data_IF_330039489489
#
_entry.id   IF_330039489489
#
_cell.length_a   1.000
_cell.length_b   1.000
_cell.length_c   1.000
_cell.angle_alpha   90.00
_cell.angle_beta   90.00
_cell.angle_gamma   90.00
#
_symmetry.space_group_name_H-M   'P 1'
#
loop_
_entity.id
_entity.type
_entity.pdbx_description
1 polymer ?
#
# COMPACT_ATOMS: atom_id res chain seq x y z
N UNK A 1 23.75 26.39 -42.09
CA UNK A 1 23.02 26.17 -40.63
C UNK A 1 23.62 26.63 -39.62
N UNK A 2 22.36 26.72 -38.65
CA UNK A 2 22.60 27.28 -37.31
C UNK A 2 23.10 26.41 -36.23
N UNK A 3 24.30 26.76 -35.46
CA UNK A 3 24.71 25.67 -34.88
C UNK A 3 24.40 25.94 -33.70
N UNK A 4 24.23 24.78 -33.09
CA UNK A 4 23.46 24.71 -31.67
C UNK A 4 24.81 24.39 -30.76
N UNK A 5 25.37 24.96 -29.90
CA UNK A 5 26.05 24.64 -28.62
C UNK A 5 25.29 23.35 -28.05
N UNK A 6 26.39 22.71 -27.88
CA UNK A 6 25.76 21.34 -26.90
C UNK A 6 25.69 22.00 -25.43
N UNK A 7 24.47 21.53 -25.05
CA UNK A 7 23.73 22.04 -23.34
C UNK A 7 25.10 20.48 -22.44
N UNK A 8 25.59 21.21 -22.01
CA UNK A 8 26.30 20.17 -20.81
C UNK A 8 25.71 20.49 -19.68
N UNK A 9 25.10 18.63 -19.87
CA UNK A 9 24.56 18.39 -18.54
C UNK A 9 25.83 17.95 -17.37
N UNK A 10 25.60 18.75 -16.41
CA UNK A 10 26.31 19.05 -15.07
C UNK A 10 26.57 17.09 -14.81
N UNK A 11 27.05 16.29 -14.45
CA UNK A 11 26.79 14.83 -14.33
C UNK A 11 26.70 15.13 -12.44
N UNK A 12 25.90 13.91 -12.24
CA UNK A 12 26.05 13.50 -10.81
C UNK A 12 26.28 11.80 -10.73
N UNK A 13 27.56 11.51 -9.74
CA UNK A 13 28.14 10.26 -9.90
C UNK A 13 27.81 9.87 -8.43
N UNK A 14 26.96 8.48 -8.59
CA UNK A 14 26.28 7.87 -7.74
C UNK A 14 27.07 6.09 -7.95
N UNK A 15 28.60 6.17 -7.45
CA UNK A 15 29.05 4.78 -7.65
C UNK A 15 28.99 4.82 -5.91
N UNK A 16 28.90 3.37 -5.14
CA UNK A 16 28.88 3.07 -3.95
C UNK A 16 27.36 2.81 -3.23
N UNK A 17 27.21 1.97 -2.17
CA UNK A 17 27.84 0.53 -1.78
C UNK A 17 26.72 -0.74 -2.58
N UNK A 18 27.68 -1.05 -2.96
CA UNK A 18 27.32 -3.00 -2.75
C UNK A 18 28.03 -3.07 -1.23
N UNK A 19 27.20 -3.93 -0.38
CA UNK A 19 28.20 -4.53 0.54
C UNK A 19 26.92 -5.30 1.50
N UNK A 20 26.69 -6.59 1.77
CA UNK A 20 26.35 -7.70 2.55
C UNK A 20 24.95 -7.00 2.98
N UNK A 21 23.83 -8.35 2.54
CA UNK A 21 23.80 -9.42 3.74
C UNK A 21 23.30 -10.77 2.76
N UNK A 22 23.97 -11.52 2.55
CA UNK A 22 24.25 -12.90 2.23
C UNK A 22 24.29 -13.40 4.20
N UNK A 23 22.85 -13.39 5.02
CA UNK A 23 22.93 -14.72 5.94
C UNK A 23 21.39 -14.80 6.11
N UNK A 24 21.04 -16.05 6.32
CA UNK A 24 21.30 -17.15 6.25
C UNK A 24 20.52 -17.53 6.97
N UNK A 25 20.61 -19.11 6.72
CA UNK A 25 19.83 -20.05 8.21
C UNK A 25 18.01 -20.42 7.39
N UNK A 26 18.18 -21.10 6.40
CA UNK A 26 17.62 -22.33 6.84
C UNK A 26 17.27 -23.09 8.08
N UNK A 27 16.05 -23.76 8.75
CA UNK A 27 15.42 -24.12 9.46
C UNK A 27 13.82 -24.72 9.32
N UNK A 28 14.24 -25.63 9.00
CA UNK A 28 14.69 -27.01 9.46
C UNK A 28 13.93 -27.88 10.59
N UNK A 29 12.06 -27.84 10.58
CA UNK A 29 11.50 -28.87 11.99
C UNK A 29 10.60 -28.88 10.35
N UNK A 30 10.20 -30.26 10.39
CA UNK A 30 10.97 -31.98 10.35
C UNK A 30 10.10 -32.14 12.10
N UNK A 31 8.73 -32.02 11.65
CA UNK A 31 8.13 -33.30 12.81
C UNK A 31 7.09 -34.33 12.31
N UNK A 32 7.45 -35.35 11.54
CA UNK A 32 6.74 -36.78 11.59
C UNK A 32 6.73 -37.10 12.79
N UNK A 33 5.02 -37.27 13.20
CA UNK A 33 4.69 -38.31 14.30
C UNK A 33 3.79 -39.86 13.85
N UNK A 34 4.21 -40.62 13.79
CA UNK A 34 3.93 -41.42 13.26
C UNK A 34 2.57 -42.73 14.13
N UNK A 35 1.69 -43.17 13.26
CA UNK A 35 0.59 -44.08 13.87
C UNK A 35 0.16 -44.65 15.21
N UNK A 36 -1.30 -44.59 14.68
CA UNK A 36 -1.87 -45.82 15.37
C UNK A 36 -3.31 -46.61 15.09
N UNK A 37 -3.49 -47.31 14.69
CA UNK A 37 -5.13 -47.74 14.62
C UNK A 37 -6.15 -48.23 15.60
N UNK A 38 -7.21 -47.85 15.50
CA UNK A 38 -8.53 -48.50 15.39
C UNK A 38 -9.81 -48.86 14.70
N UNK A 39 -10.47 -50.02 14.74
CA UNK A 39 -11.51 -50.24 13.39
C UNK A 39 -12.36 -49.97 14.91
N UNK A 40 -14.12 -49.85 14.39
CA UNK A 40 -15.04 -50.53 14.33
C UNK A 40 -16.48 -49.74 13.60
N UNK A 41 -17.22 -50.50 13.46
CA UNK A 41 -18.44 -50.07 12.77
C UNK A 41 -19.65 -48.87 13.48
N UNK A 42 -20.51 -48.15 12.86
CA UNK A 42 -21.30 -47.86 13.22
C UNK A 42 -22.56 -47.01 12.39
N UNK A 43 -23.32 -46.97 11.57
CA UNK A 43 -23.71 -45.86 10.89
C UNK A 43 -25.10 -45.23 12.01
N UNK A 44 -25.06 -43.99 12.25
CA UNK A 44 -25.89 -42.91 12.94
C UNK A 44 -25.69 -41.81 12.10
N UNK A 45 -27.07 -41.54 11.54
CA UNK A 45 -27.52 -40.27 11.58
C UNK A 45 -27.78 -39.57 12.48
N UNK A 46 -27.84 -38.22 12.98
CA UNK A 46 -27.83 -37.67 14.28
C UNK A 46 -27.23 -36.21 14.30
N UNK A 47 -28.39 -35.46 13.93
CA UNK A 47 -28.62 -33.97 14.22
C UNK A 47 -27.03 -33.21 14.41
N UNK A 48 -27.11 -32.46 13.18
CA UNK A 48 -26.25 -31.08 12.80
C UNK A 48 -26.62 -30.07 13.79
N UNK A 49 -25.94 -30.18 14.94
CA UNK A 49 -25.59 -28.93 16.02
C UNK A 49 -24.78 -28.65 16.58
N UNK A 50 -23.69 -28.65 16.02
CA UNK A 50 -22.50 -27.63 16.40
C UNK A 50 -21.31 -26.42 15.41
N UNK A 51 -22.15 -25.34 15.44
CA UNK A 51 -21.68 -24.37 14.79
C UNK A 51 -20.34 -24.66 14.96
N UNK A 52 -19.33 -24.83 14.23
CA UNK A 52 -17.85 -24.39 14.39
C UNK A 52 -17.85 -22.98 14.76
N UNK A 53 -17.01 -22.69 16.11
CA UNK A 53 -16.42 -21.32 15.61
C UNK A 53 -15.97 -21.11 14.67
N UNK A 54 -16.21 -20.35 13.70
CA UNK A 54 -15.71 -19.52 12.91
C UNK A 54 -14.13 -19.01 13.24
N UNK A 55 -13.18 -20.01 12.84
CA UNK A 55 -11.99 -19.68 12.88
C UNK A 55 -11.93 -18.74 12.44
N UNK A 56 -11.32 -17.11 13.03
CA UNK A 56 -11.53 -15.85 12.32
C UNK A 56 -10.42 -16.27 10.97
N UNK A 57 -10.57 -15.96 9.93
CA UNK A 57 -10.07 -15.98 8.87
C UNK A 57 -9.11 -15.40 9.52
N UNK A 58 -7.86 -15.52 9.71
CA UNK A 58 -6.17 -15.54 9.84
C UNK A 58 -6.22 -14.99 8.61
N UNK A 59 -6.11 -13.31 8.28
CA UNK A 59 -5.97 -13.49 6.78
C UNK A 59 -4.46 -13.46 6.66
N UNK A 60 -4.04 -14.72 6.05
CA UNK A 60 -2.79 -14.75 5.96
C UNK A 60 -2.29 -13.54 5.14
N UNK A 61 -1.69 -12.50 5.49
CA UNK A 61 -1.07 -11.98 4.77
C UNK A 61 -0.36 -12.30 3.92
N UNK A 62 -1.31 -12.54 2.39
CA UNK A 62 -0.86 -12.44 0.96
C UNK A 62 0.30 -11.75 1.07
N UNK A 63 1.50 -12.33 0.65
CA UNK A 63 2.40 -11.31 0.62
C UNK A 63 2.05 -10.82 -0.65
N UNK A 64 2.32 -9.94 -0.44
CA UNK A 64 1.86 -8.66 -1.71
C UNK A 64 2.73 -8.14 -1.91
N UNK A 65 3.34 -8.38 -3.74
CA UNK A 65 4.18 -7.82 -4.05
C UNK A 65 4.05 -6.07 -4.36
N UNK A 66 4.88 -5.37 -3.45
CA UNK A 66 5.06 -3.92 -3.42
C UNK A 66 5.72 -3.10 -4.41
N UNK A 67 5.62 -2.03 -4.58
CA UNK A 67 5.86 -1.15 -6.00
C UNK A 67 6.35 0.00 -5.17
N UNK A 68 7.04 0.49 -5.41
CA UNK A 68 7.17 2.26 -5.77
C UNK A 68 7.06 2.78 -6.61
N UNK A 69 5.71 4.10 -6.69
CA UNK A 69 4.93 4.15 -7.74
C UNK A 69 5.08 6.46 -7.40
N UNK A 70 5.58 6.91 -8.35
CA UNK A 70 5.10 8.28 -8.36
C UNK A 70 3.86 8.73 -9.10
N UNK A 71 3.24 9.24 -7.48
CA UNK A 71 1.78 9.83 -7.91
C UNK A 71 1.30 11.56 -8.13
N UNK A 72 0.93 11.73 -9.17
CA UNK A 72 0.72 13.30 -9.39
C UNK A 72 -0.70 13.30 -8.34
N UNK A 73 -1.05 14.98 -7.14
CA UNK A 73 -1.91 14.87 -6.77
C UNK A 73 -2.10 16.11 -6.98
N UNK A 74 -3.27 16.51 -7.24
CA UNK A 74 -3.63 18.07 -7.53
C UNK A 74 -3.34 18.89 -6.68
N UNK A 75 -3.50 18.93 -5.85
CA UNK A 75 -3.26 19.95 -4.60
C UNK A 75 -2.39 19.97 -3.75
N UNK A 76 -0.63 20.74 -4.47
CA UNK A 76 0.41 21.02 -3.76
C UNK A 76 0.38 21.19 -2.15
N UNK A 77 -0.61 22.21 -1.86
CA UNK A 77 -0.18 22.76 -0.53
C UNK A 77 -0.72 21.42 0.51
N UNK A 78 -1.34 20.71 0.44
CA UNK A 78 -1.61 19.00 1.06
C UNK A 78 -0.27 18.50 0.81
N UNK A 79 0.40 18.10 0.33
CA UNK A 79 1.25 17.56 -0.16
C UNK A 79 2.32 18.11 0.90
N UNK A 80 2.75 19.33 0.86
CA UNK A 80 3.66 19.80 1.47
C UNK A 80 3.74 19.72 3.09
N UNK A 81 2.59 19.30 3.88
CA UNK A 81 2.29 18.81 4.98
C UNK A 81 2.30 17.11 4.76
N UNK A 82 2.91 16.67 3.71
CA UNK A 82 3.16 15.17 4.28
C UNK A 82 4.85 14.70 4.62
N UNK A 83 4.87 13.76 5.39
CA UNK A 83 6.39 13.23 5.32
C UNK A 83 6.60 11.71 4.80
N UNK A 84 7.63 11.70 4.66
CA UNK A 84 7.98 10.10 4.60
C UNK A 84 7.71 8.94 5.72
N UNK A 85 6.86 7.82 5.66
CA UNK A 85 6.31 7.66 6.33
C UNK A 85 4.89 7.65 6.90
N UNK A 86 4.40 8.72 6.52
CA UNK A 86 2.75 8.77 6.33
C UNK A 86 1.96 8.12 5.50
N UNK A 87 0.36 7.69 6.31
CA UNK A 87 -0.45 6.83 5.98
C UNK A 87 -1.26 7.57 5.25
N UNK A 88 -1.77 7.40 3.88
CA UNK A 88 -2.39 8.43 3.21
C UNK A 88 -3.37 7.36 2.40
N UNK A 89 -4.74 7.74 2.36
CA UNK A 89 -5.93 7.61 1.55
C UNK A 89 -5.73 8.06 0.07
N UNK A 90 -5.94 7.73 -1.10
CA UNK A 90 -5.90 8.27 -2.14
C UNK A 90 -7.31 8.27 -2.36
N UNK A 91 -8.01 9.53 -3.27
CA UNK A 91 -9.31 10.08 -3.66
C UNK A 91 -9.10 10.34 -4.79
N UNK A 92 -9.82 9.41 -5.86
CA UNK A 92 -10.08 10.24 -7.29
C UNK A 92 -11.15 10.82 -6.83
N UNK A 93 -11.18 12.27 -7.46
CA UNK A 93 -12.16 13.27 -8.15
C UNK A 93 -12.34 13.08 -9.47
N UNK A 94 -13.48 12.82 -10.28
CA UNK A 94 -13.85 12.89 -11.70
C UNK A 94 -14.03 14.40 -11.48
N UNK A 95 -13.65 15.11 -12.51
CA UNK A 95 -13.99 16.32 -13.25
C UNK A 95 -15.38 16.18 -14.18
N UNK A 96 -17.07 16.56 -13.72
CA UNK A 96 -18.20 17.00 -14.86
C UNK A 96 -18.38 17.79 -14.87
N UNK A 97 -19.07 18.70 -15.38
CA UNK A 97 -19.78 19.40 -15.44
C UNK A 97 -21.25 19.54 -14.76
N UNK A 98 -21.66 18.21 -14.17
CA UNK A 98 -22.52 17.84 -13.18
C UNK A 98 -22.15 17.77 -11.60
N UNK A 99 -20.91 18.03 -11.59
CA UNK A 99 -20.24 17.42 -10.51
C UNK A 99 -19.81 16.00 -10.36
N UNK A 100 -18.85 15.89 -10.48
CA UNK A 100 -18.34 14.45 -10.60
C UNK A 100 -18.25 13.83 -8.90
N UNK A 101 -18.02 11.66 -9.49
CA UNK A 101 -18.38 11.14 -8.21
C UNK A 101 -16.70 11.39 -7.53
N UNK A 102 -16.41 11.22 -6.25
CA UNK A 102 -14.73 11.02 -5.57
C UNK A 102 -14.99 9.25 -5.11
N UNK A 103 -14.06 8.78 -5.15
CA UNK A 103 -14.02 7.82 -4.70
C UNK A 103 -12.48 7.21 -4.07
N UNK A 104 -11.87 6.33 -3.13
CA UNK A 104 -11.22 6.10 -2.68
C UNK A 104 -10.32 5.08 -3.55
N UNK A 105 -9.43 5.09 -4.15
CA UNK A 105 -8.46 4.40 -5.18
C UNK A 105 -7.51 3.33 -4.39
N UNK A 106 -7.00 4.03 -3.26
CA UNK A 106 -5.91 3.66 -2.37
C UNK A 106 -6.19 3.94 -0.95
N UNK A 107 -5.82 2.95 -0.13
CA UNK A 107 -6.04 2.92 1.73
C UNK A 107 -4.71 2.54 2.03
N UNK A 108 -4.33 3.45 2.83
CA UNK A 108 -3.31 3.52 3.89
C UNK A 108 -1.94 3.16 3.42
N UNK A 109 -1.86 3.92 1.95
CA UNK A 109 -0.61 4.07 1.31
C UNK A 109 0.40 4.63 1.91
N UNK A 110 1.81 4.27 1.46
CA UNK A 110 3.03 4.47 2.18
C UNK A 110 3.73 5.66 1.95
N UNK A 111 3.46 6.93 2.47
CA UNK A 111 4.59 7.59 1.58
C UNK A 111 6.19 7.64 1.74
N UNK A 112 6.57 7.30 0.76
CA UNK A 112 8.11 7.40 0.58
C UNK A 112 9.28 8.17 0.66
N UNK A 113 8.50 8.98 -0.10
CA UNK A 113 9.18 10.16 -0.68
C UNK A 113 8.43 11.34 -1.17
N UNK A 114 8.60 12.38 -0.68
CA UNK A 114 8.04 13.59 -1.59
C UNK A 114 9.15 14.67 -2.08
N UNK A 115 8.88 13.79 -3.78
CA UNK A 115 10.11 15.05 -4.19
C UNK A 115 9.89 16.95 -4.04
N UNK A 116 11.01 17.84 -4.40
CA UNK A 116 10.82 18.75 -4.45
C UNK A 116 10.03 19.48 -5.73
N UNK A 117 9.01 20.25 -5.92
CA UNK A 117 8.87 20.97 -7.02
C UNK A 117 9.54 20.99 -7.95
N UNK A 118 9.38 20.91 -9.25
CA UNK A 118 10.32 21.82 -10.15
C UNK A 118 9.77 22.77 -10.49
N UNK A 119 10.65 24.45 -10.00
CA UNK A 119 10.48 25.16 -10.72
C UNK A 119 9.28 25.48 -12.09
N UNK A 120 7.96 26.01 -11.55
CA UNK A 120 7.08 26.57 -12.77
C UNK A 120 5.67 25.20 -13.29
N UNK A 121 5.97 24.32 -11.84
CA UNK A 121 5.16 23.56 -12.29
C UNK A 121 4.19 23.29 -11.40
N UNK A 122 3.68 24.51 -10.47
CA UNK A 122 2.76 24.53 -9.24
C UNK A 122 1.72 24.09 -9.48
N UNK A 123 0.86 24.87 -10.89
CA UNK A 123 -0.41 24.82 -11.26
C UNK A 123 -0.96 23.26 -11.79
N UNK A 124 0.06 22.24 -11.73
CA UNK A 124 -0.05 21.09 -12.44
C UNK A 124 -0.20 19.79 -11.48
N UNK A 125 -0.36 20.89 -10.24
CA UNK A 125 -0.48 19.65 -8.91
C UNK A 125 1.22 19.25 -8.64
N UNK A 126 1.25 18.60 -7.24
CA UNK A 126 2.64 17.85 -6.58
C UNK A 126 2.84 16.38 -6.99
N UNK A 127 4.10 15.93 -6.91
CA UNK A 127 4.52 14.95 -7.05
C UNK A 127 4.21 14.22 -5.80
N UNK A 128 4.10 12.89 -5.12
CA UNK A 128 4.40 12.00 -4.21
C UNK A 128 4.66 10.19 -4.63
N UNK A 129 5.96 9.96 -3.79
CA UNK A 129 6.09 8.38 -4.27
C UNK A 129 5.32 7.73 -3.09
N UNK A 130 4.82 6.43 -3.40
CA UNK A 130 4.04 5.61 -2.58
C UNK A 130 4.76 4.16 -2.70
N UNK A 131 4.62 3.34 -1.40
CA UNK A 131 4.46 2.00 -1.68
C UNK A 131 3.26 1.41 -1.62
N UNK A 132 2.98 0.96 -2.66
CA UNK A 132 1.49 0.57 -2.91
C UNK A 132 1.48 -1.16 -3.51
N UNK A 133 0.57 -1.96 -3.27
CA UNK A 133 0.46 -3.10 -4.14
C UNK A 133 0.91 -2.83 -5.68
N UNK A 134 1.43 -3.79 -6.21
CA UNK A 134 1.36 -3.73 -7.80
C UNK A 134 0.09 -3.83 -8.67
N UNK A 135 -1.21 -4.11 -8.11
CA UNK A 135 -2.53 -3.68 -8.55
C UNK A 135 -3.11 -2.36 -8.21
N UNK A 136 -3.38 -1.87 -7.03
CA UNK A 136 -3.38 -0.70 -6.59
C UNK A 136 -2.54 0.70 -7.79
N UNK A 137 -1.27 -0.30 -7.99
CA UNK A 137 -0.40 1.09 -8.70
C UNK A 137 -0.83 1.22 -10.15
N UNK A 138 -1.79 0.35 -10.65
CA UNK A 138 -2.02 0.12 -12.13
C UNK A 138 -3.90 0.75 -11.89
N UNK A 139 -4.35 0.75 -10.64
CA UNK A 139 -5.89 1.76 -10.27
C UNK A 139 -5.49 3.02 -10.57
N UNK A 140 -4.29 3.27 -9.60
CA UNK A 140 -3.82 4.97 -9.30
C UNK A 140 -4.00 5.08 -11.10
N UNK A 141 -2.61 4.53 -12.14
CA UNK A 141 -2.18 4.88 -13.31
C UNK A 141 -3.80 5.59 -13.62
N UNK A 142 -4.49 4.51 -14.06
CA UNK A 142 -6.14 4.32 -14.52
C UNK A 142 -6.92 5.38 -14.40
N UNK A 143 -6.87 5.77 -12.73
CA UNK A 143 -7.80 6.73 -11.91
C UNK A 143 -7.25 8.12 -12.57
N UNK A 144 -6.02 8.64 -12.32
CA UNK A 144 -5.01 9.46 -12.84
C UNK A 144 -5.39 10.00 -14.47
N UNK A 145 -5.69 9.28 -15.16
CA UNK A 145 -6.35 9.74 -16.49
C UNK A 145 -7.37 10.31 -16.61
N UNK A 146 -8.62 9.93 -15.72
CA UNK A 146 -9.90 10.40 -15.76
C UNK A 146 -10.62 11.13 -15.05
N UNK A 147 -9.81 11.50 -13.96
CA UNK A 147 -9.90 12.08 -12.09
C UNK A 147 -8.85 12.81 -11.64
N UNK A 148 -9.20 13.96 -11.47
CA UNK A 148 -7.60 14.20 -9.95
C UNK A 148 -8.05 13.83 -9.35
N UNK A 149 -6.57 13.21 -8.56
CA UNK A 149 -6.65 12.94 -7.37
C UNK A 149 -5.95 13.56 -6.47
N UNK A 150 -6.55 13.52 -4.96
CA UNK A 150 -6.18 14.20 -4.06
C UNK A 150 -5.83 13.01 -2.92
N UNK A 151 -5.70 13.62 -1.95
CA UNK A 151 -5.28 12.83 -0.76
C UNK A 151 -5.68 13.02 0.57
N UNK A 152 -5.88 12.37 1.33
CA UNK A 152 -6.05 12.25 3.07
C UNK A 152 -5.72 11.79 4.07
N UNK A 153 -5.17 12.39 5.07
CA UNK A 153 -4.41 12.03 6.09
C UNK A 153 -4.83 11.37 6.89
N UNK A 154 -4.92 9.86 6.83
CA UNK A 154 -5.68 8.53 8.24
C UNK A 154 -5.26 8.90 9.22
N UNK A 155 -5.43 9.52 10.28
CA UNK A 155 -5.27 9.15 11.64
C UNK A 155 -5.94 7.91 12.10
N UNK A 156 -4.94 7.08 12.55
CA UNK A 156 -5.80 5.86 13.28
C UNK A 156 -6.61 6.55 14.20
N UNK A 157 -7.82 5.69 14.29
CA UNK A 157 -8.68 6.25 15.89
C UNK A 157 -7.91 5.29 16.73
N UNK A 158 -7.46 6.11 17.77
CA UNK A 158 -7.12 5.23 19.03
C UNK A 158 -8.41 4.37 19.08
N UNK A 159 -8.06 3.12 19.15
CA UNK A 159 -8.71 2.14 19.40
C UNK A 159 -9.37 2.22 21.29
N UNK A 160 -10.47 3.14 21.27
CA UNK A 160 -11.18 2.89 22.55
C UNK A 160 -10.85 1.78 23.39
N UNK A 161 -9.84 1.82 24.50
CA UNK A 161 -9.52 0.41 24.91
C UNK A 161 -10.66 0.84 26.05
N UNK A 162 -12.01 0.22 26.25
CA UNK A 162 -12.98 -0.12 27.03
C UNK A 162 -12.34 -0.51 28.07
N UNK A 163 -11.99 0.30 29.26
CA UNK A 163 -11.29 -0.29 30.47
C UNK A 163 -12.76 -0.42 31.04
N UNK A 164 -12.76 -1.66 30.97
CA UNK A 164 -14.07 -2.48 31.78
C UNK A 164 -13.56 -2.32 33.33
N UNK A 165 -14.03 -1.06 34.36
CA UNK A 165 -13.88 -0.97 35.76
C UNK A 165 -14.83 -1.65 36.05
N UNK A 166 -14.04 -3.11 36.71
CA UNK A 166 -15.31 -3.99 37.86
C UNK A 166 -15.85 -3.11 38.67
N UNK A 167 -16.73 -3.23 39.12
CA UNK A 167 -17.08 -2.43 40.65
C UNK A 167 -17.57 -4.17 40.88
#
# INVERSE_FOLDING_TARGET
MPHFAPVRVRGGRHRLGRLVRHRGRTVAAGLAVTAAALVTAGPWSGEGAHGHPARDPVREHRAVTMVTAPVRIADPATVRLLRPGDRVDIVAAEQSATGGEARVVAREARVTKVPEPLDGTADSGALVVLSVPRSTAARLVGASTTARLAVTLTSRPAAATTRTRGS
#
